data_IF_210016015524
#
_entry.id   IF_210016015524
#
_cell.length_a   1.000
_cell.length_b   1.000
_cell.length_c   1.000
_cell.angle_alpha   90.00
_cell.angle_beta   90.00
_cell.angle_gamma   90.00
#
_symmetry.space_group_name_H-M   'P 1'
#
loop_
_entity.id
_entity.type
_entity.pdbx_description
1 polymer ?
#
# COMPACT_ATOMS: atom_id res chain seq x y z
N UNK A 1 -59.36 54.69 -28.16
CA UNK A 1 -57.36 54.95 -27.66
C UNK A 1 -57.06 54.68 -26.48
N UNK A 2 -56.24 53.48 -26.57
CA UNK A 2 -55.13 53.30 -24.89
C UNK A 2 -54.50 52.53 -25.21
N UNK A 3 -53.12 52.44 -25.32
CA UNK A 3 -51.99 51.63 -25.77
C UNK A 3 -51.14 51.36 -24.16
N UNK A 4 -50.55 49.86 -24.29
CA UNK A 4 -50.08 49.52 -23.26
C UNK A 4 -48.97 48.43 -23.96
N UNK A 5 -48.07 48.45 -24.63
CA UNK A 5 -46.72 48.18 -23.66
C UNK A 5 -46.39 46.67 -23.81
N UNK A 6 -45.45 46.09 -23.97
CA UNK A 6 -45.03 44.79 -23.57
C UNK A 6 -44.06 44.83 -22.42
N UNK A 7 -43.90 43.90 -22.02
CA UNK A 7 -42.75 43.69 -20.71
C UNK A 7 -41.94 42.17 -20.69
N UNK A 8 -40.94 41.88 -21.49
CA UNK A 8 -40.42 40.38 -21.62
C UNK A 8 -40.11 39.85 -19.91
N UNK A 9 -39.98 38.37 -19.95
CA UNK A 9 -40.01 38.02 -18.52
C UNK A 9 -38.69 36.92 -18.83
N UNK A 10 -37.45 37.95 -18.63
CA UNK A 10 -36.53 36.92 -18.35
C UNK A 10 -36.57 36.20 -18.06
N UNK A 11 -36.78 34.40 -17.84
CA UNK A 11 -36.87 33.47 -16.80
C UNK A 11 -34.74 32.65 -16.01
N UNK A 12 -34.88 33.62 -15.19
CA UNK A 12 -33.07 32.93 -14.78
C UNK A 12 -33.65 31.97 -13.74
N UNK A 13 -32.94 30.44 -14.94
CA UNK A 13 -33.26 29.11 -14.58
C UNK A 13 -31.72 28.82 -13.53
N UNK A 14 -32.06 28.85 -12.40
CA UNK A 14 -31.28 28.74 -11.31
C UNK A 14 -31.28 27.40 -10.97
N UNK A 15 -29.79 26.74 -11.62
CA UNK A 15 -29.44 25.53 -11.20
C UNK A 15 -29.04 25.33 -9.79
N UNK A 16 -29.97 24.57 -9.15
CA UNK A 16 -29.36 24.14 -7.86
C UNK A 16 -28.68 22.84 -7.59
N UNK A 17 -27.67 23.60 -6.84
CA UNK A 17 -26.96 22.54 -6.83
C UNK A 17 -26.98 21.67 -5.20
N UNK A 18 -27.82 20.78 -5.61
CA UNK A 18 -27.76 20.04 -4.40
C UNK A 18 -26.44 19.07 -4.08
N UNK A 19 -26.58 19.17 -2.49
CA UNK A 19 -25.11 18.77 -2.14
C UNK A 19 -25.93 17.13 -2.25
N UNK A 20 -24.76 16.35 -2.90
CA UNK A 20 -24.76 14.80 -2.16
C UNK A 20 -25.05 14.66 -0.99
N UNK A 21 -25.91 14.46 0.22
CA UNK A 21 -26.00 13.94 1.11
C UNK A 21 -25.62 12.74 1.35
N UNK A 22 -24.49 12.35 1.55
CA UNK A 22 -23.91 10.29 1.93
C UNK A 22 -24.85 10.21 3.33
N UNK A 23 -26.16 9.56 2.91
CA UNK A 23 -27.15 9.03 3.83
C UNK A 23 -26.42 8.29 4.58
N UNK A 24 -26.70 8.79 6.25
CA UNK A 24 -25.73 8.19 6.96
C UNK A 24 -26.21 6.28 7.22
N UNK A 25 -25.22 5.58 7.79
CA UNK A 25 -25.21 4.61 7.55
C UNK A 25 -26.27 3.96 8.75
N UNK A 26 -27.57 3.11 8.48
CA UNK A 26 -28.14 3.11 9.23
C UNK A 26 -27.81 1.44 10.19
N UNK A 27 -28.80 1.19 11.69
CA UNK A 27 -28.31 0.51 12.77
C UNK A 27 -28.15 -0.98 12.25
N UNK A 28 -29.71 -1.21 10.96
CA UNK A 28 -29.41 -2.33 10.27
C UNK A 28 -27.97 -2.61 9.34
N UNK A 29 -27.82 -1.60 8.42
CA UNK A 29 -26.82 -1.70 7.88
C UNK A 29 -24.90 -1.78 8.57
N UNK A 30 -25.36 -1.06 9.66
CA UNK A 30 -23.65 -1.49 10.89
C UNK A 30 -23.77 -2.40 10.93
N UNK A 31 -25.05 -3.27 11.22
CA UNK A 31 -24.48 -4.63 12.29
C UNK A 31 -24.67 -5.69 10.86
N UNK A 32 -24.89 -5.63 9.84
CA UNK A 32 -24.76 -6.23 8.47
C UNK A 32 -23.45 -6.14 7.96
N UNK A 33 -22.29 -5.07 8.43
CA UNK A 33 -21.34 -4.48 8.38
C UNK A 33 -20.59 -5.50 9.47
N UNK A 34 -20.98 -5.19 10.28
CA UNK A 34 -20.29 -5.75 11.39
C UNK A 34 -19.97 -7.56 11.07
N UNK A 35 -21.26 -8.49 11.01
CA UNK A 35 -21.21 -9.15 10.64
C UNK A 35 -20.57 -9.42 9.21
N UNK A 36 -20.48 -9.17 8.59
CA UNK A 36 -19.30 -9.05 7.13
C UNK A 36 -17.83 -8.80 7.91
N UNK A 37 -17.22 -7.61 8.46
CA UNK A 37 -16.12 -8.27 9.39
C UNK A 37 -16.07 -9.33 10.15
N UNK A 38 -16.79 -9.89 11.01
CA UNK A 38 -16.67 -10.85 11.78
C UNK A 38 -16.63 -12.32 10.76
N UNK A 39 -16.96 -12.33 9.61
CA UNK A 39 -16.92 -13.56 8.67
C UNK A 39 -15.53 -13.39 8.17
N UNK A 40 -15.17 -11.80 7.91
CA UNK A 40 -13.94 -11.98 7.42
C UNK A 40 -13.01 -12.44 8.12
N UNK A 41 -12.75 -12.09 9.85
CA UNK A 41 -11.61 -12.44 10.48
C UNK A 41 -11.97 -14.03 11.15
N UNK A 42 -13.79 -14.69 10.92
CA UNK A 42 -13.25 -15.76 11.49
C UNK A 42 -12.99 -16.62 10.08
N UNK A 43 -13.04 -16.28 8.62
CA UNK A 43 -13.08 -17.18 7.19
C UNK A 43 -14.56 -17.81 6.88
N UNK A 44 -15.39 -17.23 7.47
CA UNK A 44 -16.56 -18.00 7.01
C UNK A 44 -17.41 -16.80 5.97
N UNK A 45 -16.88 -17.23 4.88
CA UNK A 45 -17.60 -16.70 3.41
C UNK A 45 -18.72 -16.26 2.83
N UNK A 46 -19.51 -17.85 3.81
CA UNK A 46 -20.74 -17.72 3.74
C UNK A 46 -21.64 -16.37 4.73
N UNK A 47 -21.13 -16.30 5.57
CA UNK A 47 -22.17 -15.05 6.37
C UNK A 47 -21.15 -13.72 5.89
N UNK A 48 -20.33 -13.35 4.95
CA UNK A 48 -19.58 -12.42 4.48
C UNK A 48 -20.08 -12.57 3.44
N UNK A 49 -20.48 -13.23 2.93
CA UNK A 49 -21.63 -13.23 1.25
C UNK A 49 -23.37 -12.73 1.33
N UNK A 50 -23.68 -13.71 2.72
CA UNK A 50 -24.95 -13.18 2.94
C UNK A 50 -25.75 -11.93 3.43
N UNK A 51 -24.57 -11.28 4.25
CA UNK A 51 -24.49 -10.02 5.00
C UNK A 51 -24.26 -9.14 4.06
N UNK A 52 -23.42 -9.18 2.80
CA UNK A 52 -23.19 -8.19 2.15
C UNK A 52 -24.35 -8.26 0.99
N UNK A 53 -24.97 -9.47 0.14
CA UNK A 53 -25.86 -9.13 -0.33
C UNK A 53 -26.88 -8.72 0.17
N UNK A 54 -27.55 -8.61 1.65
CA UNK A 54 -28.09 -7.35 1.97
C UNK A 54 -28.26 -6.27 1.93
N UNK A 55 -26.36 -6.33 2.26
CA UNK A 55 -26.03 -4.69 2.26
C UNK A 55 -26.83 -4.03 0.80
N UNK A 56 -26.17 -4.94 -0.19
CA UNK A 56 -26.07 -4.63 -1.52
C UNK A 56 -27.50 -4.08 -2.27
N UNK A 57 -28.43 -4.65 -1.70
CA UNK A 57 -30.07 -4.41 -1.36
C UNK A 57 -30.58 -3.20 -0.67
N UNK A 58 -30.24 -2.98 0.38
CA UNK A 58 -30.24 -2.04 1.21
C UNK A 58 -29.65 -0.49 0.40
N UNK A 59 -28.36 -0.25 0.12
CA UNK A 59 -27.83 0.67 -0.14
C UNK A 59 -26.75 0.10 -1.21
N UNK A 60 -26.88 0.02 -2.43
CA UNK A 60 -25.39 -0.84 -3.23
C UNK A 60 -24.22 0.36 -3.51
N UNK A 61 -24.57 1.60 -2.95
CA UNK A 61 -23.87 3.12 -3.90
C UNK A 61 -23.20 3.78 -1.97
N UNK A 62 -23.56 2.99 -0.79
CA UNK A 62 -22.28 2.74 0.10
C UNK A 62 -20.96 2.64 0.17
N UNK A 63 -20.11 3.89 0.30
CA UNK A 63 -18.81 3.52 0.54
C UNK A 63 -18.63 2.09 1.05
N UNK A 64 -18.93 1.73 2.37
CA UNK A 64 -18.35 0.90 2.87
C UNK A 64 -18.71 -0.44 2.73
N UNK A 65 -19.58 -0.75 1.61
CA UNK A 65 -20.62 -1.62 1.20
C UNK A 65 -19.49 -2.18 -0.34
N UNK A 66 -19.41 -0.94 -1.27
CA UNK A 66 -18.58 -0.65 -2.10
C UNK A 66 -16.96 -1.81 -1.69
N UNK A 67 -16.36 -0.99 -0.71
CA UNK A 67 -15.19 -1.42 -0.09
C UNK A 67 -15.12 -2.86 0.46
N UNK A 68 -16.56 -3.25 0.92
CA UNK A 68 -16.59 -5.16 1.86
C UNK A 68 -16.78 -5.54 0.55
N UNK A 69 -17.44 -5.19 -0.63
CA UNK A 69 -17.61 -6.33 -1.67
C UNK A 69 -16.03 -6.36 -2.54
N UNK A 70 -15.40 -5.21 -2.68
CA UNK A 70 -14.22 -5.43 -3.49
C UNK A 70 -13.09 -6.48 -2.30
N UNK A 71 -13.17 -5.91 -0.94
CA UNK A 71 -12.17 -6.90 -0.14
C UNK A 71 -12.59 -8.19 -0.22
N UNK A 72 -14.04 -9.05 -0.32
CA UNK A 72 -14.58 -10.04 -0.72
C UNK A 72 -14.05 -10.59 -1.78
N UNK A 73 -14.33 -9.70 -2.98
CA UNK A 73 -13.29 -10.37 -4.59
C UNK A 73 -11.78 -10.66 -4.16
N UNK A 74 -11.32 -9.47 -3.48
CA UNK A 74 -9.81 -10.17 -3.75
C UNK A 74 -9.64 -11.12 -3.13
N UNK A 75 -9.98 -11.88 -1.87
CA UNK A 75 -10.15 -13.05 -1.28
C UNK A 75 -10.50 -14.09 -2.12
N UNK A 76 -11.55 -13.99 -2.89
CA UNK A 76 -11.83 -14.92 -4.24
C UNK A 76 -10.78 -15.17 -5.29
N UNK A 77 -10.13 -14.43 -5.18
CA UNK A 77 -9.08 -13.93 -6.18
C UNK A 77 -9.09 -13.26 -7.29
N UNK A 78 -10.65 -12.90 -7.51
CA UNK A 78 -11.27 -12.26 -8.77
C UNK A 78 -10.65 -10.61 -8.42
N UNK A 79 -8.91 -10.40 -9.10
CA UNK A 79 -9.07 -9.10 -8.73
C UNK A 79 -9.19 -8.42 -9.77
N UNK A 80 -9.55 -8.65 -11.11
CA UNK A 80 -10.48 -7.71 -12.22
C UNK A 80 -11.86 -7.39 -11.63
N UNK A 81 -12.46 -7.76 -11.05
CA UNK A 81 -13.86 -7.18 -9.88
C UNK A 81 -13.23 -6.92 -8.79
N UNK A 82 -12.47 -6.83 -8.40
CA UNK A 82 -12.09 -5.92 -7.11
C UNK A 82 -11.70 -4.37 -7.44
N UNK A 83 -10.61 -4.61 -9.04
CA UNK A 83 -10.42 -3.19 -9.55
C UNK A 83 -11.50 -2.32 -10.15
N UNK A 84 -12.63 -2.96 -10.41
CA UNK A 84 -13.71 -2.69 -11.11
C UNK A 84 -14.63 -1.69 -9.50
N UNK A 85 -14.68 -2.63 -8.79
CA UNK A 85 -15.47 -1.86 -7.27
C UNK A 85 -14.32 -0.41 -7.11
N UNK A 86 -13.14 -0.69 -7.30
CA UNK A 86 -11.83 0.13 -6.37
C UNK A 86 -12.55 1.57 -7.10
N UNK A 87 -12.81 1.56 -8.48
CA UNK A 87 -13.04 2.47 -9.59
C UNK A 87 -14.57 3.18 -9.61
N UNK A 88 -15.56 2.51 -9.07
CA UNK A 88 -16.37 2.48 -8.76
C UNK A 88 -16.92 3.53 -7.47
N UNK A 89 -15.96 3.09 -6.26
CA UNK A 89 -15.51 3.51 -5.07
C UNK A 89 -15.17 4.80 -5.06
N UNK A 90 -14.21 5.22 -6.19
CA UNK A 90 -13.45 6.68 -6.64
C UNK A 90 -14.19 7.21 -6.94
N UNK A 91 -15.28 7.13 -7.86
CA UNK A 91 -16.31 8.06 -8.70
C UNK A 91 -17.44 8.16 -7.19
N UNK A 92 -17.81 7.50 -6.60
CA UNK A 92 -19.33 7.50 -5.49
C UNK A 92 -18.29 8.43 -4.71
N UNK A 93 -17.25 8.18 -3.83
CA UNK A 93 -16.82 8.94 -2.72
C UNK A 93 -15.29 9.01 -3.06
N UNK A 94 -14.43 9.82 -3.67
CA UNK A 94 -13.07 10.39 -3.91
C UNK A 94 -12.80 10.68 -2.95
N UNK A 95 -13.13 11.00 -1.62
CA UNK A 95 -12.07 11.86 -0.22
C UNK A 95 -11.91 11.06 0.75
N UNK A 96 -13.33 9.85 0.51
CA UNK A 96 -13.64 8.72 1.33
C UNK A 96 -12.51 7.71 2.60
N UNK A 97 -12.29 7.96 3.86
CA UNK A 97 -11.34 6.98 4.36
C UNK A 97 -11.33 5.80 3.61
N UNK A 98 -12.73 5.04 3.44
CA UNK A 98 -12.82 3.95 2.86
C UNK A 98 -12.28 3.86 1.14
N UNK A 99 -12.33 4.37 0.30
CA UNK A 99 -11.45 4.56 -1.12
C UNK A 99 -9.42 4.39 -0.35
N UNK A 100 -9.37 5.39 0.49
CA UNK A 100 -7.84 5.20 0.85
C UNK A 100 -7.42 4.10 1.07
N UNK A 101 -8.03 3.33 1.89
CA UNK A 101 -7.95 2.21 2.48
C UNK A 101 -8.33 1.14 1.60
N UNK A 102 -9.09 1.17 0.74
CA UNK A 102 -9.61 0.28 -0.62
C UNK A 102 -7.99 0.16 -1.03
N UNK A 103 -7.62 1.14 -1.56
CA UNK A 103 -6.34 1.39 -2.67
C UNK A 103 -5.15 0.51 -1.87
N UNK A 104 -5.05 1.14 -0.57
CA UNK A 104 -3.63 -0.01 -0.12
C UNK A 104 -3.81 -1.17 -0.17
N UNK A 105 -5.15 -1.98 0.52
CA UNK A 105 -5.08 -3.12 0.37
C UNK A 105 -5.43 -4.16 -1.62
N UNK A 106 -5.74 -3.04 -1.89
CA UNK A 106 -5.25 -3.58 -3.92
C UNK A 106 -4.18 -3.88 -4.02
N UNK A 107 -3.28 -2.64 -3.18
CA UNK A 107 -1.71 -2.87 -3.56
C UNK A 107 -1.00 -3.69 -2.91
N UNK A 108 -1.31 -4.39 -2.10
CA UNK A 108 -0.77 -5.38 -1.15
C UNK A 108 -1.69 -7.02 -1.90
N UNK A 109 -2.74 -6.93 -2.45
CA UNK A 109 -3.37 -7.99 -2.10
C UNK A 109 -3.03 -8.65 -3.80
N UNK A 110 -2.80 -8.00 -4.43
CA UNK A 110 -2.58 -7.96 -6.28
C UNK A 110 -1.41 -8.56 -6.53
N UNK A 111 -1.09 -9.56 -7.38
CA UNK A 111 -0.34 -10.04 -7.94
C UNK A 111 0.36 -8.74 -8.82
N UNK A 112 -0.23 -7.75 -9.40
CA UNK A 112 0.82 -6.71 -10.31
C UNK A 112 1.53 -6.32 -9.27
N UNK A 113 0.80 -5.37 -8.54
CA UNK A 113 1.97 -5.54 -7.09
C UNK A 113 3.18 -5.96 -7.26
N UNK A 114 3.49 -7.27 -7.28
CA UNK A 114 4.53 -8.56 -7.46
C UNK A 114 4.97 -8.22 -8.60
N UNK A 115 4.44 -8.15 -9.79
CA UNK A 115 4.75 -8.04 -11.06
C UNK A 115 6.10 -6.90 -11.39
N UNK A 116 5.23 -5.49 -11.00
CA UNK A 116 5.58 -4.33 -10.91
C UNK A 116 7.16 -4.44 -9.88
N UNK A 117 6.86 -4.90 -8.10
CA UNK A 117 8.09 -5.39 -7.80
C UNK A 117 9.48 -5.49 -8.67
N UNK A 118 8.87 -6.92 -9.34
CA UNK A 118 10.30 -7.45 -10.06
C UNK A 118 10.45 -6.95 -10.90
N UNK A 119 9.93 -6.16 -11.62
CA UNK A 119 10.49 -5.26 -12.76
C UNK A 119 11.05 -4.13 -12.33
N UNK A 120 10.86 -3.10 -10.85
CA UNK A 120 11.78 -2.48 -11.13
C UNK A 120 12.90 -3.19 -10.43
N UNK A 121 12.92 -4.55 -9.94
CA UNK A 121 13.99 -5.05 -9.53
C UNK A 121 15.03 -5.60 -10.67
N UNK A 122 14.13 -5.70 -11.77
CA UNK A 122 14.73 -6.13 -13.00
C UNK A 122 15.73 -4.79 -13.51
N UNK A 123 14.93 -3.40 -13.65
CA UNK A 123 15.58 -2.37 -13.80
C UNK A 123 16.98 -2.06 -12.91
N UNK A 124 16.92 -2.59 -11.48
CA UNK A 124 18.28 -2.28 -10.95
C UNK A 124 19.52 -3.02 -10.85
N UNK A 125 19.13 -4.50 -11.49
CA UNK A 125 20.00 -5.34 -12.03
C UNK A 125 20.26 -4.92 -13.02
N UNK A 126 19.73 -4.36 -14.15
CA UNK A 126 20.23 -3.58 -15.05
C UNK A 126 20.85 -2.45 -15.27
N UNK A 127 21.36 -1.94 -14.35
CA UNK A 127 21.79 -0.76 -13.83
C UNK A 127 20.90 0.30 -14.19
N UNK A 128 19.72 0.63 -14.48
CA UNK A 128 18.59 1.63 -14.65
C UNK A 128 18.49 2.51 -13.77
N UNK A 129 19.34 2.62 -12.43
CA UNK A 129 18.66 3.04 -11.22
C UNK A 129 17.62 4.06 -11.08
N UNK A 130 17.86 4.93 -11.91
CA UNK A 130 16.66 6.01 -11.36
C UNK A 130 15.29 5.73 -11.94
N UNK A 131 15.28 4.81 -13.13
CA UNK A 131 13.98 4.22 -13.20
C UNK A 131 13.58 2.94 -12.37
N UNK A 132 14.27 2.50 -12.02
CA UNK A 132 14.42 1.31 -10.64
C UNK A 132 13.78 1.97 -9.81
N UNK A 133 14.25 3.19 -9.11
CA UNK A 133 13.51 4.24 -8.16
C UNK A 133 12.59 4.66 -8.30
N UNK A 134 12.49 5.28 -9.18
CA UNK A 134 10.68 5.89 -9.73
C UNK A 134 10.14 4.68 -10.32
N UNK A 135 9.96 3.38 -10.26
CA UNK A 135 9.33 2.06 -9.76
C UNK A 135 8.59 2.13 -8.94
N UNK A 136 9.84 1.98 -7.57
CA UNK A 136 9.32 1.78 -6.54
C UNK A 136 8.45 3.34 -5.88
N UNK A 137 9.20 4.15 -6.09
CA UNK A 137 8.60 5.52 -5.55
C UNK A 137 6.84 5.38 -6.12
N UNK A 138 6.07 4.61 -7.06
CA UNK A 138 5.45 4.61 -7.95
C UNK A 138 4.35 3.38 -7.33
N UNK A 139 5.10 2.22 -7.08
CA UNK A 139 4.60 1.04 -6.81
C UNK A 139 4.24 1.67 -5.43
N UNK A 140 4.93 1.77 -4.28
CA UNK A 140 4.96 2.17 -3.29
C UNK A 140 4.27 3.46 -2.46
N UNK A 141 3.84 4.63 -3.54
CA UNK A 141 3.85 5.53 -3.31
C UNK A 141 4.62 6.22 -2.50
N UNK A 142 6.15 6.43 -2.76
CA UNK A 142 6.81 6.91 -1.93
C UNK A 142 8.02 6.18 -1.55
N UNK A 143 8.20 6.20 0.19
CA UNK A 143 9.38 5.61 0.58
C UNK A 143 9.01 4.58 0.98
N UNK A 144 9.29 2.88 0.83
CA UNK A 144 8.81 1.79 0.91
C UNK A 144 8.54 1.67 2.37
N UNK A 145 7.48 1.83 3.31
CA UNK A 145 7.25 1.27 4.83
C UNK A 145 7.48 -0.32 5.59
N UNK A 146 7.82 -1.39 4.54
CA UNK A 146 8.14 -2.42 4.45
C UNK A 146 9.39 -2.82 4.82
N UNK A 147 10.32 -2.94 5.59
CA UNK A 147 11.77 -3.46 5.68
C UNK A 147 12.72 -3.60 5.01
N UNK A 148 11.86 -4.95 4.18
CA UNK A 148 13.26 -5.67 2.99
C UNK A 148 12.86 -4.69 1.62
N UNK A 149 11.30 -4.56 1.28
CA UNK A 149 11.56 -3.05 0.46
C UNK A 149 12.38 -2.06 0.72
N UNK A 150 12.16 -1.65 1.82
CA UNK A 150 13.20 -0.51 2.23
C UNK A 150 14.32 -0.30 1.79
N UNK A 151 14.77 -1.71 2.40
CA UNK A 151 16.15 -1.77 2.06
C UNK A 151 16.72 -2.03 0.85
N UNK A 152 15.68 -3.04 -0.19
CA UNK A 152 16.06 -2.39 -1.75
C UNK A 152 16.20 -1.11 -2.44
N UNK A 153 15.20 -0.31 -1.68
CA UNK A 153 14.99 1.21 -2.30
C UNK A 153 16.55 1.94 -1.75
N UNK A 154 16.91 1.31 -0.49
CA UNK A 154 17.52 2.52 -0.09
C UNK A 154 19.15 1.91 -0.27
N UNK A 155 19.49 0.70 -0.84
CA UNK A 155 20.32 0.24 -1.49
C UNK A 155 20.68 0.74 -2.99
N UNK A 156 19.20 1.05 -3.54
CA UNK A 156 19.03 1.69 -5.17
C UNK A 156 19.77 2.73 -4.75
N UNK A 157 18.63 3.43 -4.04
CA UNK A 157 19.06 5.23 -3.65
C UNK A 157 21.05 5.71 -3.44
N UNK A 158 20.92 4.57 -2.66
CA UNK A 158 22.81 5.37 -2.36
C UNK A 158 23.80 4.47 -3.40
N UNK A 159 23.18 3.93 -4.92
CA UNK A 159 23.71 3.92 -6.09
C UNK A 159 23.91 5.18 -6.79
N UNK A 160 22.76 6.24 -6.66
CA UNK A 160 22.86 7.76 -7.33
C UNK A 160 23.98 8.59 -6.60
N UNK A 161 24.89 8.98 -7.41
CA UNK A 161 25.68 10.09 -6.83
C UNK A 161 25.56 10.76 -5.67
N UNK A 162 24.35 11.70 -6.49
CA UNK A 162 23.42 13.04 -5.93
C UNK A 162 22.76 12.89 -4.83
N UNK A 163 22.41 11.29 -4.28
CA UNK A 163 21.48 10.77 -3.44
C UNK A 163 22.70 9.46 -2.59
N UNK A 164 23.74 9.49 -2.98
CA UNK A 164 24.60 8.32 -2.16
C UNK A 164 24.31 8.34 -0.79
N UNK A 165 24.60 9.55 -0.05
CA UNK A 165 24.60 9.94 1.41
C UNK A 165 23.50 9.61 1.90
N UNK A 166 22.78 10.06 1.30
CA UNK A 166 21.27 9.81 1.88
C UNK A 166 20.73 8.67 1.94
N UNK A 167 20.72 7.72 1.17
CA UNK A 167 20.86 6.27 0.79
C UNK A 167 21.87 5.64 2.33
N UNK A 168 22.92 5.81 1.99
CA UNK A 168 23.87 5.19 3.38
C UNK A 168 23.40 5.64 4.70
N UNK A 169 23.07 7.02 4.59
CA UNK A 169 22.69 7.17 6.06
C UNK A 169 20.79 6.28 6.52
N UNK A 170 20.07 6.19 5.24
CA UNK A 170 18.63 5.58 5.88
C UNK A 170 19.45 4.17 6.10
N UNK A 171 20.43 3.20 5.08
CA UNK A 171 20.77 2.28 5.46
C UNK A 171 21.03 1.69 6.91
N UNK A 172 22.04 2.44 7.19
CA UNK A 172 22.88 2.65 8.75
C UNK A 172 21.40 2.63 10.20
N UNK A 173 20.54 3.38 9.60
CA UNK A 173 19.18 3.64 11.10
C UNK A 173 18.41 2.44 10.31
N UNK A 174 18.24 1.90 9.26
CA UNK A 174 17.77 0.40 9.55
C UNK A 174 18.58 -0.81 9.95
N UNK A 175 20.27 -0.69 9.86
CA UNK A 175 20.84 -1.56 10.60
C UNK A 175 20.76 -1.53 12.03
N UNK A 176 20.52 -0.07 12.30
CA UNK A 176 20.42 -0.30 13.37
C UNK A 176 19.09 -0.76 14.40
N UNK A 177 18.06 -0.97 14.22
CA UNK A 177 17.11 -1.28 14.10
C UNK A 177 16.86 -3.02 13.84
N UNK A 178 17.19 -3.24 12.64
CA UNK A 178 17.30 -4.96 12.39
C UNK A 178 18.82 -5.39 12.64
N UNK A 179 19.24 -5.89 13.59
CA UNK A 179 20.59 -6.47 13.80
C UNK A 179 20.57 -7.67 13.28
N UNK A 180 21.52 -7.79 12.73
CA UNK A 180 21.73 -9.09 11.92
C UNK A 180 21.49 -9.49 11.17
N UNK A 181 20.44 -8.42 10.28
CA UNK A 181 20.21 -8.53 8.54
C UNK A 181 21.55 -9.09 7.68
N UNK A 182 21.65 -9.95 7.63
CA UNK A 182 22.51 -10.78 6.53
C UNK A 182 22.62 -9.54 5.22
N UNK A 183 21.56 -9.94 4.25
CA UNK A 183 21.77 -8.60 3.26
C UNK A 183 21.85 -7.03 3.76
N UNK A 184 21.27 -6.62 4.53
CA UNK A 184 21.28 -5.36 4.94
C UNK A 184 23.00 -4.66 4.83
N UNK A 185 23.39 -5.29 5.98
CA UNK A 185 24.71 -5.50 6.58
C UNK A 185 25.71 -5.76 5.07
N UNK A 186 25.55 -6.71 4.02
CA UNK A 186 26.15 -7.03 2.69
C UNK A 186 26.36 -5.43 1.68
N UNK A 187 24.99 -5.12 1.96
CA UNK A 187 24.92 -3.72 1.26
C UNK A 187 25.80 -2.50 1.36
N UNK A 188 25.25 -2.60 3.09
CA UNK A 188 26.37 -1.80 3.93
C UNK A 188 28.27 -2.04 3.47
N UNK A 189 28.35 -2.83 3.74
CA UNK A 189 29.54 -3.45 3.62
C UNK A 189 30.29 -3.07 2.13
N UNK A 190 29.81 -3.63 0.95
CA UNK A 190 29.96 -3.26 -0.43
C UNK A 190 29.98 -1.55 -0.80
N UNK A 191 29.06 -0.63 -0.06
CA UNK A 191 29.20 0.94 -0.26
C UNK A 191 30.13 1.14 0.67
N UNK A 192 30.55 0.56 1.66
CA UNK A 192 31.47 1.78 2.51
C UNK A 192 33.22 1.02 1.40
N UNK A 193 33.25 -0.14 0.88
CA UNK A 193 34.77 -0.55 -0.09
C UNK A 193 34.43 0.41 -1.13
N UNK A 194 32.97 0.69 -1.55
CA UNK A 194 32.95 1.42 -3.07
C UNK A 194 33.63 2.88 -2.95
N UNK A 195 33.64 3.57 -1.36
CA UNK A 195 33.62 4.82 -0.87
C UNK A 195 34.93 4.93 -0.12
N UNK A 196 36.10 3.97 -0.71
CA UNK A 196 37.21 3.79 -0.19
C UNK A 196 37.15 4.38 1.11
N UNK A 197 36.07 3.08 2.35
CA UNK A 197 36.37 3.53 3.35
C UNK A 197 36.47 2.15 4.21
N UNK A 198 37.23 1.07 4.15
CA UNK A 198 37.58 0.24 3.91
C UNK A 198 37.02 -0.34 5.76
N UNK A 199 37.72 0.68 6.40
CA UNK A 199 37.44 0.08 7.97
C UNK A 199 35.81 0.06 8.81
N UNK A 200 35.07 0.92 7.56
CA UNK A 200 33.82 1.00 7.87
C UNK A 200 33.37 -0.33 7.57
N UNK A 201 33.65 -0.74 6.19
CA UNK A 201 33.12 -2.13 5.70
C UNK A 201 33.21 -3.27 5.98
N UNK A 202 34.63 -3.75 6.68
CA UNK A 202 34.90 -4.78 7.57
C UNK A 202 34.14 -4.35 8.98
N UNK A 203 33.79 -3.34 9.65
CA UNK A 203 33.01 -3.17 10.52
C UNK A 203 31.38 -4.09 10.67
N UNK A 204 30.85 -3.66 9.26
CA UNK A 204 30.07 -4.38 9.06
C UNK A 204 30.01 -5.79 8.86
N UNK A 205 31.06 -6.17 8.01
CA UNK A 205 31.29 -7.96 8.25
C UNK A 205 31.72 -8.73 9.43
N UNK A 206 32.32 -7.61 10.45
CA UNK A 206 32.20 -7.98 11.63
C UNK A 206 30.76 -8.55 11.99
N UNK A 207 30.19 -7.44 12.15
CA UNK A 207 28.85 -7.32 12.95
C UNK A 207 28.19 -8.95 12.18
N UNK A 208 28.41 -9.18 11.09
CA UNK A 208 27.89 -10.01 10.26
C UNK A 208 28.51 -11.87 11.13
N UNK A 209 29.85 -11.64 10.95
CA UNK A 209 30.33 -12.69 11.95
C UNK A 209 29.78 -13.42 13.25
N UNK A 210 29.69 -11.96 14.07
CA UNK A 210 29.09 -12.13 15.68
C UNK A 210 27.81 -12.46 15.39
N UNK A 211 26.79 -12.12 14.71
CA UNK A 211 25.34 -12.75 14.29
C UNK A 211 25.40 -14.13 13.99
N UNK A 212 26.28 -14.75 12.58
CA UNK A 212 26.23 -16.00 12.38
C UNK A 212 26.38 -16.86 13.84
N UNK A 213 27.77 -16.15 14.46
CA UNK A 213 28.26 -16.89 15.61
C UNK A 213 27.43 -17.68 17.18
N UNK A 214 26.45 -16.03 17.24
CA UNK A 214 25.17 -16.10 17.92
C UNK A 214 24.13 -17.20 17.61
N UNK A 215 23.84 -17.27 16.92
CA UNK A 215 23.08 -18.41 15.77
C UNK A 215 23.21 -19.29 15.68
N UNK A 216 24.39 -19.70 15.76
CA UNK A 216 25.09 -21.28 15.93
C UNK A 216 24.90 -21.62 17.38
N UNK A 217 25.32 -20.66 18.26
CA UNK A 217 25.38 -21.10 19.83
C UNK A 217 24.10 -21.43 20.53
N UNK A 218 22.87 -20.38 19.70
CA UNK A 218 21.56 -20.75 19.80
C UNK A 218 21.13 -22.03 19.63
N UNK A 219 21.74 -22.70 18.69
CA UNK A 219 20.53 -23.81 17.73
C UNK A 219 21.33 -25.00 18.63
N UNK A 220 22.93 -24.77 19.31
CA UNK A 220 23.69 -26.36 20.28
C UNK A 220 22.90 -26.06 21.49
N UNK A 221 22.34 -25.11 22.27
CA UNK A 221 22.12 -25.29 23.05
C UNK A 221 20.54 -25.38 23.38
N UNK A 222 19.79 -25.93 22.56
CA UNK A 222 18.26 -25.90 22.26
C UNK A 222 18.29 -27.57 22.53
N UNK A 223 19.26 -28.23 21.89
CA UNK A 223 19.36 -29.29 21.79
C UNK A 223 19.90 -30.51 23.17
N UNK A 224 20.13 -29.49 24.52
CA UNK A 224 20.14 -30.32 25.44
C UNK A 224 19.44 -29.90 26.59
N UNK A 225 18.42 -29.74 26.14
CA UNK A 225 17.01 -30.14 27.54
C UNK A 225 15.81 -31.28 26.92
#
# INVERSE_FOLDING_TARGET
>A
MHKFSLSLFTLTLGVALMPLAHAATTPVQEHLLEQVRLGEASKREDLVRQSLYRLELIDPNNPDVVAARMRYLLRQGDTAGAKQQLERLAKLAPESPELKASRDEMKSSTGDGRQELQQARLLGVAGKVDEAIAAYEKLFNGVPDDDDAAIEYWTLVARLPARHNEGINQLKRLNARLPGNVPLQTALAKQMFGDNKPEEGFAYLEQMSRSAAAAVSRRTSGLTK
#
